data_IF_841975771386
#
_entry.id   IF_841975771386
#
_cell.length_a   1.000
_cell.length_b   1.000
_cell.length_c   1.000
_cell.angle_alpha   90.00
_cell.angle_beta   90.00
_cell.angle_gamma   90.00
#
_symmetry.space_group_name_H-M   'P 1'
#
loop_
_entity.id
_entity.type
_entity.pdbx_description
1 polymer ?
#
# COMPACT_ATOMS: atom_id res chain seq x y z
N UNK A 1 7.43 68.85 16.84
CA UNK A 1 7.96 67.33 17.10
C UNK A 1 6.39 66.31 17.39
N UNK A 2 5.71 65.97 16.36
CA UNK A 2 4.74 64.51 16.26
C UNK A 2 5.30 63.58 16.09
N UNK A 3 5.36 62.54 16.93
CA UNK A 3 5.86 60.70 16.42
C UNK A 3 4.80 60.22 15.62
N UNK A 4 4.68 60.28 14.69
CA UNK A 4 3.82 58.97 13.69
C UNK A 4 4.30 57.77 13.98
N UNK A 5 3.00 57.07 14.81
CA UNK A 5 3.62 55.82 15.03
C UNK A 5 2.88 54.82 14.19
N UNK A 6 3.72 54.37 13.06
CA UNK A 6 3.18 53.50 12.04
C UNK A 6 3.03 51.68 12.69
N UNK A 7 1.41 51.81 12.95
CA UNK A 7 0.94 50.53 13.38
C UNK A 7 0.89 49.33 12.36
N UNK A 8 1.72 48.58 11.90
CA UNK A 8 1.88 47.47 10.67
C UNK A 8 0.93 46.54 11.68
N UNK A 9 -0.25 46.41 11.23
CA UNK A 9 -1.16 45.19 11.54
C UNK A 9 -0.85 44.43 10.52
N UNK A 10 -0.32 42.98 11.00
CA UNK A 10 -0.38 41.62 10.14
C UNK A 10 -1.25 41.28 10.51
N UNK A 11 -1.88 40.82 9.69
CA UNK A 11 -3.65 40.37 8.87
C UNK A 11 -2.35 38.62 9.33
N UNK A 12 -2.86 38.05 9.76
CA UNK A 12 -2.87 36.80 10.25
C UNK A 12 -3.91 35.80 9.02
N UNK A 13 -3.38 35.76 8.03
CA UNK A 13 -4.26 34.91 7.33
C UNK A 13 -4.41 33.87 7.34
N UNK A 14 -5.47 33.43 8.49
CA UNK A 14 -5.70 31.98 8.98
C UNK A 14 -6.48 31.20 7.46
N UNK A 15 -5.51 30.63 6.35
CA UNK A 15 -6.18 29.78 5.53
C UNK A 15 -7.36 28.70 6.54
N UNK A 16 -8.40 28.59 5.95
CA UNK A 16 -8.98 28.17 6.05
C UNK A 16 -8.79 26.47 5.41
N UNK A 17 -8.76 25.75 6.54
CA UNK A 17 -8.35 24.10 6.13
C UNK A 17 -9.51 23.55 5.37
N UNK A 18 -9.41 23.86 3.88
CA UNK A 18 -9.70 23.58 3.05
C UNK A 18 -9.22 22.27 2.74
N UNK A 19 -10.15 20.74 2.60
CA UNK A 19 -9.51 19.98 1.81
C UNK A 19 -8.59 19.45 0.73
N UNK A 20 -7.13 19.60 1.38
CA UNK A 20 -5.95 19.60 0.27
C UNK A 20 -5.91 18.61 -0.60
N UNK A 21 -7.02 18.44 -1.27
CA UNK A 21 -6.47 16.81 -2.67
C UNK A 21 -5.93 17.32 -3.52
N UNK A 22 -4.93 16.92 -3.87
CA UNK A 22 -3.70 17.52 -5.02
C UNK A 22 -3.65 15.92 -6.00
N UNK A 23 -3.88 15.97 -7.02
CA UNK A 23 -3.46 15.23 -7.83
C UNK A 23 -2.23 15.31 -8.31
N UNK A 24 -1.20 13.84 -7.89
CA UNK A 24 -0.22 13.69 -8.59
C UNK A 24 0.03 13.43 -10.15
N UNK A 25 0.97 14.33 -10.80
CA UNK A 25 1.12 14.35 -11.66
C UNK A 25 2.78 14.62 -12.00
N UNK A 26 3.70 13.85 -12.57
CA UNK A 26 3.08 12.43 -13.42
C UNK A 26 2.77 11.31 -12.27
N UNK A 27 1.66 10.51 -12.82
CA UNK A 27 1.98 9.10 -12.04
C UNK A 27 2.16 8.24 -11.66
N UNK A 28 2.62 7.97 -10.55
CA UNK A 28 3.82 7.16 -10.22
C UNK A 28 4.18 5.64 -11.80
N UNK A 29 2.76 5.11 -11.68
CA UNK A 29 2.68 4.02 -13.07
C UNK A 29 1.88 4.38 -13.54
N UNK A 30 1.52 4.12 -15.39
CA UNK A 30 0.52 4.25 -16.35
C UNK A 30 -0.72 3.11 -16.21
N UNK A 31 -0.29 1.96 -14.93
CA UNK A 31 -0.91 1.17 -14.48
C UNK A 31 -2.03 1.36 -13.38
N UNK A 32 -2.88 0.87 -13.60
CA UNK A 32 -4.47 1.20 -12.56
C UNK A 32 -4.41 0.16 -11.39
N UNK A 33 -3.86 0.88 -10.12
CA UNK A 33 -3.10 -0.13 -9.28
C UNK A 33 -4.96 -0.45 -8.11
N UNK A 34 -4.71 -1.72 -7.75
CA UNK A 34 -5.68 -1.84 -6.42
C UNK A 34 -5.88 -0.74 -5.32
N UNK A 35 -6.06 -1.77 -3.94
CA UNK A 35 -6.01 -0.99 -2.91
C UNK A 35 -4.88 -1.52 -2.25
N UNK A 36 -4.35 -0.31 -1.52
CA UNK A 36 -2.92 -0.14 -1.11
C UNK A 36 -2.62 -0.16 0.30
N UNK A 37 -1.93 -0.22 1.00
CA UNK A 37 -1.59 -0.53 2.80
C UNK A 37 -0.51 0.80 3.07
N UNK A 38 -1.03 1.53 4.18
CA UNK A 38 -0.16 2.68 4.71
C UNK A 38 0.07 3.03 6.07
N UNK A 39 1.36 1.45 6.26
CA UNK A 39 1.52 1.56 7.54
C UNK A 39 2.11 2.58 8.43
N UNK A 40 2.27 3.62 7.60
CA UNK A 40 2.93 5.13 8.28
C UNK A 40 2.70 6.31 7.72
N UNK A 41 2.74 7.72 8.48
CA UNK A 41 2.69 8.67 7.41
C UNK A 41 3.22 8.83 5.75
N UNK A 42 4.85 8.02 6.44
CA UNK A 42 5.78 8.29 5.20
C UNK A 42 5.88 7.12 4.17
N UNK A 43 4.67 6.17 4.22
CA UNK A 43 4.81 4.72 3.48
C UNK A 43 3.33 4.32 2.93
N UNK A 44 3.60 4.18 1.60
CA UNK A 44 2.51 3.76 1.02
C UNK A 44 2.98 2.83 0.01
N UNK A 45 2.43 0.97 -0.03
CA UNK A 45 2.70 0.19 -0.89
C UNK A 45 1.46 0.19 -1.65
N UNK A 46 0.96 -0.24 -3.09
CA UNK A 46 0.28 -0.80 -3.99
C UNK A 46 0.57 -1.80 -4.55
N UNK A 47 -0.72 -2.86 -5.28
CA UNK A 47 -0.07 -3.07 -6.58
C UNK A 47 -1.28 -3.34 -7.26
N UNK A 48 -0.60 -3.09 -8.86
CA UNK A 48 -1.51 -3.29 -9.82
C UNK A 48 -1.72 -4.83 -9.90
N UNK A 49 -2.77 -4.94 -10.67
CA UNK A 49 -3.79 -6.35 -11.20
C UNK A 49 -2.66 -7.28 -11.44
N UNK A 50 -1.49 -6.80 -12.57
CA UNK A 50 -0.48 -7.45 -13.29
C UNK A 50 1.03 -7.67 -12.19
N UNK A 51 1.02 -7.20 -11.21
CA UNK A 51 1.93 -7.03 -10.35
C UNK A 51 2.68 -6.60 -10.00
N UNK A 52 2.79 -5.27 -10.90
CA UNK A 52 3.74 -3.82 -10.56
C UNK A 52 3.51 -3.42 -9.10
N UNK A 53 4.59 -3.52 -8.42
CA UNK A 53 4.32 -2.77 -6.54
C UNK A 53 4.88 -1.57 -6.90
N UNK A 54 4.17 -0.83 -6.57
CA UNK A 54 4.49 0.62 -6.31
C UNK A 54 4.20 1.05 -5.05
N UNK A 55 5.62 1.86 -4.75
CA UNK A 55 5.91 2.13 -3.01
C UNK A 55 6.37 3.61 -3.20
N UNK A 56 6.29 4.26 -1.88
CA UNK A 56 7.11 5.08 -1.42
C UNK A 56 7.09 5.20 -0.28
N UNK A 57 8.32 5.80 0.33
CA UNK A 57 8.82 6.01 1.57
C UNK A 57 9.25 7.62 1.98
N UNK A 58 8.48 8.73 1.43
CA UNK A 58 8.44 10.15 1.30
C UNK A 58 7.70 10.16 1.65
N UNK A 59 6.11 9.61 1.97
CA UNK A 59 4.97 10.51 2.11
C UNK A 59 4.49 10.61 0.69
N UNK A 60 4.64 10.23 -0.65
CA UNK A 60 4.56 10.24 -2.08
C UNK A 60 5.12 11.44 -2.95
N UNK A 61 6.21 11.92 -2.38
CA UNK A 61 7.11 12.72 -2.84
C UNK A 61 8.05 11.97 -3.62
N UNK A 62 8.51 10.64 -3.82
CA UNK A 62 9.08 9.90 -4.56
C UNK A 62 8.54 8.63 -4.66
N UNK A 63 8.57 7.62 -6.34
CA UNK A 63 7.84 6.68 -6.27
C UNK A 63 8.89 5.70 -6.74
N UNK A 64 8.80 4.11 -6.14
CA UNK A 64 9.43 3.57 -6.48
C UNK A 64 8.69 2.62 -6.97
N UNK A 65 8.67 1.17 -8.61
CA UNK A 65 7.82 0.67 -8.95
C UNK A 65 8.90 -0.74 -9.82
N UNK A 66 8.48 -1.68 -9.06
CA UNK A 66 8.97 -2.99 -9.61
C UNK A 66 8.14 -3.72 -9.10
N UNK A 67 8.39 -4.73 -10.28
CA UNK A 67 7.51 -6.27 -10.80
C UNK A 67 7.69 -7.38 -9.99
N UNK A 68 6.94 -7.91 -9.22
CA UNK A 68 6.71 -9.44 -8.72
C UNK A 68 7.20 -10.25 -9.11
N UNK A 69 7.97 -11.41 -8.84
CA UNK A 69 8.94 -12.19 -9.06
C UNK A 69 7.93 -13.24 -9.78
N UNK A 70 6.36 -13.47 -9.63
CA UNK A 70 5.92 -14.34 -10.51
C UNK A 70 4.40 -14.05 -10.97
N UNK A 71 4.05 -14.24 -12.56
CA UNK A 71 2.60 -13.49 -12.99
C UNK A 71 1.77 -13.69 -12.06
N UNK A 72 0.78 -12.93 -12.23
CA UNK A 72 -0.86 -13.24 -11.28
C UNK A 72 -1.46 -12.06 -11.57
N UNK A 73 -3.03 -12.36 -11.08
CA UNK A 73 -3.77 -11.29 -10.98
C UNK A 73 -3.72 -11.01 -9.27
N UNK A 74 -2.97 -9.55 -9.04
CA UNK A 74 -2.90 -9.49 -7.52
C UNK A 74 -3.87 -8.60 -6.94
N UNK A 75 -4.50 -8.50 -5.73
CA UNK A 75 -6.09 -7.58 -5.16
C UNK A 75 -5.66 -7.08 -4.10
N UNK A 76 -4.93 -7.84 -2.95
CA UNK A 76 -4.78 -7.27 -1.80
C UNK A 76 -3.50 -6.92 -1.38
N UNK A 77 -3.12 -5.66 -0.84
CA UNK A 77 -1.84 -5.61 0.13
C UNK A 77 -1.82 -4.94 1.00
N UNK A 78 -1.48 -5.64 2.62
CA UNK A 78 -1.70 -5.24 3.59
C UNK A 78 -0.16 -5.91 4.09
N UNK A 79 0.47 -4.37 5.33
CA UNK A 79 1.57 -4.23 6.29
C UNK A 79 1.04 -4.17 7.33
N UNK A 80 1.57 -4.97 8.06
CA UNK A 80 1.08 -5.04 9.72
C UNK A 80 2.60 -4.22 10.95
N UNK A 81 3.67 -4.07 10.01
CA UNK A 81 4.49 -2.55 9.83
C UNK A 81 5.29 -1.83 9.10
N UNK A 82 5.99 -0.84 8.94
CA UNK A 82 7.10 -0.36 8.07
C UNK A 82 7.56 -1.16 7.26
N UNK A 83 7.74 -2.09 7.85
CA UNK A 83 8.69 -3.25 6.95
C UNK A 83 8.34 -4.76 6.72
N UNK A 84 6.73 -5.04 7.30
CA UNK A 84 6.49 -6.18 6.97
C UNK A 84 4.66 -6.51 6.57
N UNK A 85 5.13 -7.11 5.26
CA UNK A 85 3.64 -6.98 4.74
C UNK A 85 3.50 -8.32 3.55
N UNK A 86 2.08 -8.07 3.17
CA UNK A 86 1.73 -9.25 2.03
C UNK A 86 1.34 -8.87 1.01
N UNK A 87 1.07 -8.97 -0.23
CA UNK A 87 0.59 -9.31 -1.21
C UNK A 87 -0.11 -10.87 -1.65
N UNK A 88 -1.46 -10.63 -1.43
CA UNK A 88 -1.94 -11.64 -2.08
C UNK A 88 -2.87 -11.79 -3.52
N UNK A 89 -2.96 -12.30 -4.61
CA UNK A 89 -3.48 -12.98 -5.63
C UNK A 89 -3.53 -13.94 -5.97
N UNK A 90 -4.15 -14.57 -7.48
CA UNK A 90 -3.89 -15.53 -8.29
C UNK A 90 -3.66 -15.83 -9.45
N UNK A 91 -3.30 -16.83 -10.01
CA UNK A 91 -3.36 -17.19 -11.05
C UNK A 91 -4.44 -18.00 -11.83
N UNK A 92 -4.91 -17.56 -12.74
CA UNK A 92 -6.42 -18.17 -12.96
C UNK A 92 -7.07 -18.66 -12.63
N UNK A 93 -7.88 -19.73 -12.25
CA UNK A 93 -9.05 -20.23 -11.64
C UNK A 93 -8.43 -20.69 -9.88
N UNK A 94 -7.71 -21.09 -9.93
CA UNK A 94 -7.27 -21.64 -8.30
C UNK A 94 -5.40 -21.67 -8.00
N UNK A 95 -4.66 -20.78 -7.94
CA UNK A 95 -3.24 -21.08 -7.83
C UNK A 95 -3.31 -19.91 -6.83
N UNK A 96 -2.52 -19.76 -6.07
CA UNK A 96 -2.59 -18.67 -4.89
C UNK A 96 -1.64 -18.02 -4.95
N UNK A 97 -0.96 -16.52 -5.39
CA UNK A 97 -0.11 -16.08 -5.21
C UNK A 97 0.24 -15.32 -4.05
N UNK A 98 1.14 -15.69 -2.62
CA UNK A 98 1.17 -15.27 -1.57
C UNK A 98 2.58 -14.43 -1.57
N UNK A 99 2.97 -13.28 -1.57
CA UNK A 99 4.43 -12.66 -1.25
C UNK A 99 4.42 -11.66 -0.04
N UNK A 100 5.28 -11.97 0.79
CA UNK A 100 5.59 -11.38 2.25
C UNK A 100 6.89 -10.29 1.85
N UNK A 101 7.10 -9.95 2.32
CA UNK A 101 8.50 -8.36 2.34
C UNK A 101 8.62 -8.66 3.53
N UNK A 102 9.87 -8.53 4.08
CA UNK A 102 10.28 -7.76 5.36
C UNK A 102 11.19 -6.57 5.25
N UNK A 103 11.37 -6.14 4.17
CA UNK A 103 12.36 -4.76 4.04
C UNK A 103 11.54 -4.07 3.51
N UNK A 104 10.12 -4.22 3.34
CA UNK A 104 9.05 -2.81 3.33
C UNK A 104 8.67 -2.73 1.98
N UNK A 105 9.03 -3.97 1.18
CA UNK A 105 8.00 -3.79 -0.05
C UNK A 105 9.20 -3.74 -1.22
N UNK A 106 10.33 -3.57 -0.51
CA UNK A 106 11.63 -3.18 -1.96
C UNK A 106 11.62 -4.95 -2.42
N UNK A 107 11.96 -6.21 -1.75
CA UNK A 107 11.81 -7.31 -1.79
C UNK A 107 10.53 -8.04 -1.48
N UNK A 108 9.70 -9.11 -2.43
CA UNK A 108 8.83 -9.46 -2.08
C UNK A 108 9.35 -11.29 -2.73
N UNK A 109 8.81 -12.11 -1.17
CA UNK A 109 8.95 -13.70 -1.42
C UNK A 109 8.25 -14.39 -1.66
N UNK A 110 8.01 -15.02 -2.40
CA UNK A 110 6.87 -15.98 -2.91
C UNK A 110 6.14 -17.06 -1.45
N UNK A 111 5.03 -17.35 -1.32
CA UNK A 111 4.77 -18.72 -0.11
C UNK A 111 4.61 -19.35 -0.87
N UNK A 112 4.93 -20.60 -0.67
CA UNK A 112 4.37 -21.74 -1.83
C UNK A 112 3.35 -22.36 -1.69
N UNK A 113 2.91 -22.50 -0.33
CA UNK A 113 2.06 -23.37 0.20
C UNK A 113 0.71 -23.15 0.79
N UNK A 114 0.35 -21.98 0.22
CA UNK A 114 -1.13 -21.63 0.45
C UNK A 114 -2.27 -22.49 -0.37
N UNK A 115 -3.38 -22.97 0.63
CA UNK A 115 -3.89 -23.82 -0.08
C UNK A 115 -4.62 -23.15 -1.41
N UNK A 116 -4.47 -23.82 -2.50
CA UNK A 116 -5.29 -23.49 -4.18
C UNK A 116 -6.98 -22.36 -3.70
N UNK A 117 -7.09 -21.21 -4.56
CA UNK A 117 -8.22 -20.33 -4.74
C UNK A 117 -8.34 -19.49 -5.31
N UNK A 118 -8.88 -18.78 -5.41
CA UNK A 118 -9.26 -17.55 -6.78
C UNK A 118 -9.33 -16.19 -6.60
N UNK A 119 -9.71 -15.48 -5.16
CA UNK A 119 -9.20 -14.16 -4.80
C UNK A 119 -9.13 -13.72 -3.44
N UNK A 120 -8.42 -12.86 -3.00
CA UNK A 120 -7.96 -13.13 -1.70
C UNK A 120 -8.17 -11.42 -1.46
N UNK A 121 -8.60 -11.22 0.19
CA UNK A 121 -7.98 -10.56 0.73
C UNK A 121 -7.07 -10.95 2.10
N UNK A 122 -6.44 -10.23 2.76
CA UNK A 122 -4.91 -10.62 3.33
C UNK A 122 -5.40 -10.01 4.88
N UNK A 123 -5.08 -10.22 6.03
CA UNK A 123 -5.04 -9.73 7.32
C UNK A 123 -4.24 -10.32 8.08
N UNK A 124 -3.36 -9.52 9.11
CA UNK A 124 -2.64 -10.50 9.79
C UNK A 124 -2.28 -9.57 11.19
N UNK A 125 -2.72 -10.16 12.45
CA UNK A 125 -2.47 -9.30 13.93
C UNK A 125 -1.24 -9.56 14.14
N UNK A 126 -0.21 -10.46 13.45
CA UNK A 126 1.26 -10.54 14.37
C UNK A 126 1.91 -11.18 12.86
N UNK A 127 2.91 -11.45 12.99
CA UNK A 127 4.07 -11.90 11.79
C UNK A 127 3.89 -13.33 11.72
N UNK A 128 3.08 -13.98 11.92
CA UNK A 128 3.18 -15.34 12.23
C UNK A 128 1.14 -15.65 11.78
N UNK A 129 0.33 -15.22 12.72
CA UNK A 129 -1.02 -15.14 12.27
C UNK A 129 -1.66 -14.59 11.81
N UNK A 130 -2.41 -14.71 10.53
CA UNK A 130 -3.29 -14.13 9.46
C UNK A 130 -4.39 -15.19 8.92
N UNK A 131 -4.82 -14.55 8.52
CA UNK A 131 -5.99 -15.01 7.73
C UNK A 131 -5.97 -14.45 6.26
N UNK A 132 -6.78 -14.76 5.20
CA UNK A 132 -6.86 -15.20 4.43
C UNK A 132 -8.24 -15.91 3.73
N UNK A 133 -9.23 -14.38 2.82
CA UNK A 133 -10.31 -14.90 2.67
C UNK A 133 -10.68 -14.81 1.21
N UNK A 134 -11.40 -16.04 0.54
CA UNK A 134 -11.51 -15.73 -0.85
C UNK A 134 -13.17 -16.73 -1.19
N UNK A 135 -13.40 -16.88 -2.37
CA UNK A 135 -14.27 -17.43 -3.43
C UNK A 135 -14.99 -18.94 -2.68
N UNK A 136 -16.46 -18.86 -2.79
CA UNK A 136 -16.85 -19.72 -1.87
C UNK A 136 -16.74 -19.75 -0.22
N UNK A 137 -16.69 -18.75 0.17
CA UNK A 137 -16.89 -18.66 1.73
C UNK A 137 -15.72 -19.15 2.52
N UNK A 138 -14.58 -19.65 1.50
CA UNK A 138 -13.29 -20.09 2.29
C UNK A 138 -12.26 -19.11 2.86
N UNK A 139 -12.19 -19.36 4.17
CA UNK A 139 -11.20 -18.56 4.78
C UNK A 139 -10.21 -19.34 5.17
N UNK A 140 -8.84 -18.97 5.49
CA UNK A 140 -7.62 -20.03 5.44
C UNK A 140 -6.83 -19.22 6.76
N UNK A 141 -6.01 -19.48 7.65
CA UNK A 141 -5.45 -19.07 9.11
C UNK A 141 -4.21 -19.90 8.48
N UNK A 142 -3.14 -18.90 9.11
CA UNK A 142 -1.63 -19.27 9.20
C UNK A 142 -1.51 -19.04 10.83
N UNK A 143 -0.64 -20.12 11.14
CA UNK A 143 0.13 -19.48 12.35
C UNK A 143 1.65 -19.31 12.64
N UNK A 144 1.97 -19.71 11.28
CA UNK A 144 3.72 -19.65 10.73
C UNK A 144 4.17 -18.13 9.92
#
# INVERSE_FOLDING_TARGET
MKKLFTIVIIFLISFSNYSQWSVLNPYPSPNTPYIGSAPSPNKYVTVTPQGEAILTTDGGTTWHVKQLPLDGIYRSTYFLSENLGWVAGAVGSGQVRIFKTTDGGFNWIHQPNAPDTTKYDVFFINENVGWIVGFNGMIIKTTN
#
